data_IF_277335010514
#
_entry.id   IF_277335010514
#
_cell.length_a   1.000
_cell.length_b   1.000
_cell.length_c   1.000
_cell.angle_alpha   90.00
_cell.angle_beta   90.00
_cell.angle_gamma   90.00
#
_symmetry.space_group_name_H-M   'P 1'
#
loop_
_entity.id
_entity.type
_entity.pdbx_description
1 polymer ?
#
# COMPACT_ATOMS: atom_id res chain seq x y z
N UNK A 1 -48.39 -9.59 -16.78
CA UNK A 1 -49.53 -8.62 -15.75
C UNK A 1 -50.23 -9.55 -14.90
N UNK A 2 -49.80 -9.92 -13.81
CA UNK A 2 -50.26 -10.47 -12.72
C UNK A 2 -49.34 -9.88 -11.51
N UNK A 3 -49.89 -9.41 -10.70
CA UNK A 3 -48.88 -8.78 -9.18
C UNK A 3 -48.80 -9.93 -8.54
N UNK A 4 -47.88 -10.58 -8.17
CA UNK A 4 -47.86 -11.19 -6.33
C UNK A 4 -47.18 -10.39 -5.09
N UNK A 5 -47.62 -9.59 -4.68
CA UNK A 5 -47.12 -9.05 -3.42
C UNK A 5 -46.68 -10.11 -2.68
N UNK A 6 -45.46 -10.95 -2.73
CA UNK A 6 -44.97 -11.62 -1.99
C UNK A 6 -43.59 -11.18 -1.12
N UNK A 7 -43.35 -10.50 0.12
CA UNK A 7 -42.57 -10.17 0.86
C UNK A 7 -41.16 -11.43 0.92
N UNK A 8 -40.71 -11.95 -0.04
CA UNK A 8 -39.86 -12.78 -0.65
C UNK A 8 -38.52 -12.25 -0.32
N UNK A 9 -38.20 -12.34 0.79
CA UNK A 9 -37.42 -12.79 1.49
C UNK A 9 -36.51 -14.14 0.49
N UNK A 10 -35.75 -13.29 -0.19
CA UNK A 10 -34.64 -14.73 -1.38
C UNK A 10 -33.75 -14.57 -0.55
N UNK A 11 -33.90 -16.30 0.88
CA UNK A 11 -32.51 -16.72 1.50
C UNK A 11 -31.89 -16.94 0.69
N UNK A 12 -30.89 -16.55 0.08
CA UNK A 12 -29.51 -16.61 -0.98
C UNK A 12 -28.73 -17.10 0.05
N UNK A 13 -28.70 -18.19 1.05
CA UNK A 13 -27.59 -18.70 2.23
C UNK A 13 -26.69 -19.24 1.04
N UNK A 14 -26.40 -19.49 -0.01
CA UNK A 14 -25.98 -20.62 -0.93
C UNK A 14 -25.96 -20.37 -2.46
N UNK A 15 -25.18 -19.28 -2.81
CA UNK A 15 -25.08 -19.16 -4.14
C UNK A 15 -23.20 -20.12 -4.75
N UNK A 16 -23.85 -21.36 -4.82
CA UNK A 16 -22.34 -22.25 -4.73
C UNK A 16 -22.13 -22.83 -5.76
N UNK A 17 -21.12 -22.17 -6.75
CA UNK A 17 -20.60 -23.18 -8.29
C UNK A 17 -21.87 -22.57 -9.36
N UNK A 18 -22.46 -20.92 -9.38
CA UNK A 18 -22.76 -20.62 -10.70
C UNK A 18 -22.16 -19.31 -11.05
N UNK A 19 -22.19 -19.61 -12.26
CA UNK A 19 -22.02 -17.94 -13.04
C UNK A 19 -22.88 -16.74 -12.52
N UNK A 20 -22.62 -16.02 -11.78
CA UNK A 20 -23.58 -14.93 -11.30
C UNK A 20 -23.48 -13.50 -12.14
N UNK A 21 -24.17 -13.19 -12.49
CA UNK A 21 -24.30 -11.77 -13.49
C UNK A 21 -24.79 -11.06 -12.72
N UNK A 22 -24.44 -10.15 -12.03
CA UNK A 22 -24.83 -8.95 -11.19
C UNK A 22 -25.12 -7.71 -12.16
N UNK A 23 -26.46 -7.82 -12.40
CA UNK A 23 -26.85 -6.25 -13.42
C UNK A 23 -27.13 -5.40 -12.55
N UNK A 24 -27.26 -5.59 -10.67
CA UNK A 24 -27.74 -4.70 -9.69
C UNK A 24 -26.27 -3.86 -9.61
N UNK A 25 -26.46 -2.42 -9.78
CA UNK A 25 -25.45 -1.59 -9.03
C UNK A 25 -24.59 -2.00 -7.15
N UNK A 26 -26.16 -2.34 -6.65
CA UNK A 26 -25.77 -2.10 -5.42
C UNK A 26 -26.56 -4.04 -5.06
N UNK A 27 -25.27 -4.87 -4.15
CA UNK A 27 -25.77 -5.59 -3.63
C UNK A 27 -26.79 -6.02 -2.79
N UNK A 28 -28.11 -6.41 -2.79
CA UNK A 28 -28.90 -6.64 -1.74
C UNK A 28 -28.52 -7.13 -0.80
N UNK A 29 -29.32 -6.29 0.03
CA UNK A 29 -29.14 -6.41 1.83
C UNK A 29 -29.32 -7.93 2.76
N UNK A 30 -29.65 -8.72 2.13
CA UNK A 30 -29.75 -10.30 2.56
C UNK A 30 -29.28 -10.99 2.26
N UNK A 31 -28.02 -10.70 0.98
CA UNK A 31 -27.25 -11.59 0.99
C UNK A 31 -26.22 -11.10 1.84
N UNK A 32 -25.92 -12.49 2.46
CA UNK A 32 -24.93 -12.52 4.23
C UNK A 32 -23.36 -13.14 3.37
N UNK A 33 -23.48 -14.22 2.11
CA UNK A 33 -22.70 -14.30 1.88
C UNK A 33 -22.87 -14.84 0.37
N UNK A 34 -21.30 -14.76 -0.31
CA UNK A 34 -21.05 -15.13 -1.54
C UNK A 34 -19.77 -16.18 -2.05
N UNK A 35 -20.18 -17.44 -2.07
CA UNK A 35 -18.57 -18.21 -1.74
C UNK A 35 -19.05 -19.28 -3.34
N UNK A 36 -17.45 -19.72 -3.97
CA UNK A 36 -17.47 -20.58 -5.01
C UNK A 36 -17.78 -20.30 -6.08
N UNK A 37 -18.11 -19.00 -6.41
CA UNK A 37 -18.91 -18.16 -7.33
C UNK A 37 -17.86 -17.59 -8.41
N UNK A 38 -18.56 -17.12 -9.82
CA UNK A 38 -18.30 -16.43 -10.76
C UNK A 38 -18.77 -15.28 -10.65
N UNK A 39 -18.22 -13.99 -10.38
CA UNK A 39 -19.15 -12.77 -10.23
C UNK A 39 -18.74 -11.34 -11.41
N UNK A 40 -19.81 -11.69 -12.81
CA UNK A 40 -18.99 -11.18 -13.41
C UNK A 40 -19.82 -9.95 -13.37
N UNK A 41 -19.28 -8.85 -13.39
CA UNK A 41 -19.78 -7.39 -13.11
C UNK A 41 -19.73 -6.22 -14.47
N UNK A 42 -20.68 -5.41 -14.66
CA UNK A 42 -20.96 -4.94 -15.89
C UNK A 42 -20.80 -3.25 -15.71
N UNK A 43 -20.90 -3.02 -14.00
CA UNK A 43 -21.17 -1.99 -13.62
C UNK A 43 -20.28 -2.14 -12.13
N UNK A 44 -19.85 -0.87 -11.59
CA UNK A 44 -19.71 -1.35 -10.19
C UNK A 44 -20.24 -1.76 -9.07
N UNK A 45 -19.74 -2.62 -8.39
CA UNK A 45 -20.88 -3.07 -7.23
C UNK A 45 -20.54 -2.36 -5.73
N UNK A 46 -22.01 -1.60 -5.57
CA UNK A 46 -21.52 -1.34 -4.27
C UNK A 46 -22.35 -2.39 -3.02
N UNK A 47 -21.31 -2.54 -2.14
CA UNK A 47 -21.72 -3.40 -0.49
C UNK A 47 -22.29 -2.56 0.18
N UNK A 48 -23.60 -1.90 0.67
CA UNK A 48 -24.30 -1.37 1.23
C UNK A 48 -24.58 -2.11 2.64
N UNK A 49 -24.08 -3.31 3.18
CA UNK A 49 -24.19 -4.57 3.82
C UNK A 49 -23.61 -5.48 4.25
N UNK A 50 -22.85 -5.92 5.65
CA UNK A 50 -21.78 -6.92 5.60
C UNK A 50 -22.67 -8.10 4.84
N UNK A 51 -21.42 -8.57 4.16
CA UNK A 51 -21.67 -9.49 3.54
C UNK A 51 -20.13 -10.35 3.49
N UNK A 52 -19.87 -12.05 3.39
CA UNK A 52 -18.89 -12.51 3.38
C UNK A 52 -18.35 -12.90 2.04
N UNK A 53 -17.20 -12.77 1.02
CA UNK A 53 -16.72 -13.69 -0.08
C UNK A 53 -15.88 -14.62 0.24
N UNK A 54 -15.79 -15.79 -0.38
CA UNK A 54 -15.31 -17.10 -0.15
C UNK A 54 -14.75 -17.90 -1.28
N UNK A 55 -13.72 -17.31 -2.33
CA UNK A 55 -13.10 -18.19 -3.31
C UNK A 55 -14.19 -17.94 -4.56
N UNK A 56 -14.27 -16.42 -5.05
CA UNK A 56 -14.79 -15.47 -5.66
C UNK A 56 -14.08 -15.34 -6.71
N UNK A 57 -14.29 -15.04 -7.95
CA UNK A 57 -13.67 -14.65 -8.67
C UNK A 57 -14.46 -13.84 -9.31
N UNK A 58 -14.31 -12.22 -9.35
CA UNK A 58 -14.54 -10.93 -10.02
C UNK A 58 -14.40 -10.48 -10.78
N UNK A 59 -14.77 -10.62 -11.85
CA UNK A 59 -14.62 -10.31 -13.49
C UNK A 59 -14.91 -8.92 -13.83
N UNK A 60 -14.90 -8.02 -14.08
CA UNK A 60 -14.97 -6.92 -14.67
C UNK A 60 -14.66 -6.54 -16.10
N UNK A 61 -15.39 -5.77 -16.84
CA UNK A 61 -15.20 -5.71 -18.36
C UNK A 61 -15.21 -3.72 -18.33
N UNK A 62 -14.68 -2.85 -17.39
CA UNK A 62 -14.99 -1.81 -17.82
C UNK A 62 -14.02 -0.87 -16.81
N UNK A 63 -13.69 0.73 -17.11
CA UNK A 63 -12.45 1.49 -16.85
C UNK A 63 -13.13 2.29 -16.30
N UNK A 64 -12.39 3.18 -15.44
CA UNK A 64 -12.39 4.59 -15.07
C UNK A 64 -13.52 4.50 -14.31
N UNK A 65 -13.73 3.69 -13.40
CA UNK A 65 -14.40 3.45 -11.94
C UNK A 65 -13.88 2.14 -11.03
N UNK A 66 -14.55 2.52 -9.76
CA UNK A 66 -14.40 1.17 -8.48
C UNK A 66 -15.28 0.26 -9.34
N UNK A 67 -14.13 -1.41 -9.14
CA UNK A 67 -14.87 -2.56 -9.13
C UNK A 67 -16.02 -2.64 -8.09
N UNK A 68 -15.50 -2.62 -6.96
CA UNK A 68 -16.25 -2.82 -5.70
C UNK A 68 -16.01 -1.82 -4.61
N UNK A 69 -17.29 -0.81 -4.29
CA UNK A 69 -17.08 -0.16 -3.36
C UNK A 69 -17.84 -0.29 -1.76
N UNK A 70 -17.05 -0.92 -0.86
CA UNK A 70 -17.56 -1.15 0.43
C UNK A 70 -18.15 0.15 0.88
N UNK A 71 -19.76 0.48 1.18
CA UNK A 71 -19.89 2.03 1.71
C UNK A 71 -19.69 1.61 3.22
N UNK A 72 -19.51 3.17 3.39
CA UNK A 72 -19.95 3.57 4.77
C UNK A 72 -20.75 2.82 5.60
N UNK A 73 -20.64 2.08 6.82
CA UNK A 73 -21.22 1.54 7.76
C UNK A 73 -21.51 0.02 7.15
N UNK A 74 -21.30 -0.31 5.95
CA UNK A 74 -21.25 -1.94 5.26
C UNK A 74 -20.41 -2.49 6.08
N UNK A 75 -19.92 -2.12 6.99
CA UNK A 75 -18.65 -3.21 7.72
C UNK A 75 -18.28 -2.71 9.05
N UNK A 76 -18.35 -3.03 10.18
CA UNK A 76 -17.86 -2.56 11.33
C UNK A 76 -16.72 -3.41 11.96
N UNK A 77 -15.75 -2.64 12.89
CA UNK A 77 -14.97 -3.73 13.74
C UNK A 77 -15.02 -4.63 14.13
N UNK A 78 -15.84 -5.29 14.38
CA UNK A 78 -16.59 -6.18 14.60
C UNK A 78 -16.41 -7.24 13.71
N UNK A 79 -17.62 -6.67 12.73
CA UNK A 79 -18.18 -7.62 11.83
C UNK A 79 -17.72 -6.63 10.14
N UNK A 80 -16.82 -7.00 9.72
CA UNK A 80 -16.58 -6.16 8.61
C UNK A 80 -16.87 -7.09 6.97
N UNK A 81 -16.55 -6.15 6.14
CA UNK A 81 -17.01 -7.07 5.14
C UNK A 81 -15.88 -7.94 5.04
N UNK A 82 -15.96 -9.23 4.61
CA UNK A 82 -14.59 -10.35 4.68
C UNK A 82 -14.53 -10.62 2.99
N UNK A 83 -13.52 -11.05 2.56
CA UNK A 83 -13.13 -11.71 1.29
C UNK A 83 -11.81 -12.21 2.17
N UNK A 84 -12.16 -13.99 1.16
CA UNK A 84 -11.45 -15.10 1.45
C UNK A 84 -10.84 -15.37 -0.05
N UNK A 85 -10.02 -15.66 -0.41
CA UNK A 85 -9.54 -15.83 -1.80
C UNK A 85 -10.06 -15.31 -2.98
N UNK A 86 -10.54 -14.48 -2.84
CA UNK A 86 -10.92 -13.50 -3.91
C UNK A 86 -10.26 -12.82 -4.67
N UNK A 87 -10.43 -13.30 -6.41
CA UNK A 87 -9.39 -13.14 -7.26
C UNK A 87 -10.43 -11.84 -8.09
N UNK A 88 -9.77 -10.51 -8.21
CA UNK A 88 -9.77 -9.88 -8.99
C UNK A 88 -9.54 -9.92 -10.74
N UNK A 89 -9.85 -9.87 -11.95
CA UNK A 89 -10.11 -10.04 -13.27
C UNK A 89 -10.65 -9.06 -14.05
N UNK A 90 -9.53 -8.66 -14.91
CA UNK A 90 -10.42 -7.70 -15.99
C UNK A 90 -10.19 -8.72 -17.21
N UNK A 91 -11.34 -8.78 -17.95
CA UNK A 91 -11.79 -9.23 -18.82
C UNK A 91 -11.90 -7.88 -20.07
N UNK A 92 -10.60 -8.17 -20.57
CA UNK A 92 -10.17 -7.44 -21.95
C UNK A 92 -10.68 -7.66 -23.31
N UNK A 93 -11.66 -9.26 -23.38
CA UNK A 93 -12.04 -9.25 -24.79
C UNK A 93 -13.49 -8.47 -24.77
N UNK A 94 -14.06 -7.96 -23.73
CA UNK A 94 -15.36 -7.33 -23.64
C UNK A 94 -15.73 -5.63 -22.63
N UNK A 95 -14.56 -4.88 -23.31
CA UNK A 95 -14.37 -3.94 -22.24
C UNK A 95 -15.57 -2.42 -23.58
N UNK A 96 -16.35 -2.25 -22.15
CA UNK A 96 -17.15 -1.46 -22.53
C UNK A 96 -16.28 0.03 -22.29
N UNK A 97 -16.44 0.88 -22.83
CA UNK A 97 -15.27 2.39 -23.14
C UNK A 97 -16.05 2.93 -22.24
N UNK A 98 -15.44 3.25 -21.07
CA UNK A 98 -16.05 4.77 -20.30
C UNK A 98 -15.07 5.66 -20.66
N UNK A 99 -14.89 6.98 -20.63
CA UNK A 99 -14.20 7.78 -21.04
C UNK A 99 -13.78 9.12 -20.11
N UNK A 100 -14.14 8.73 -18.42
CA UNK A 100 -13.92 9.11 -17.74
C UNK A 100 -12.47 8.58 -16.63
N UNK A 101 -11.59 9.52 -17.05
CA UNK A 101 -10.26 9.17 -16.23
C UNK A 101 -10.12 9.40 -14.49
N UNK A 102 -11.12 9.76 -14.05
CA UNK A 102 -11.42 9.77 -12.21
C UNK A 102 -11.43 8.54 -11.73
N UNK A 103 -9.89 8.11 -11.00
CA UNK A 103 -9.64 7.53 -9.96
C UNK A 103 -10.41 6.34 -9.69
N UNK A 104 -10.05 5.05 -10.54
CA UNK A 104 -10.74 3.61 -10.85
C UNK A 104 -9.36 2.62 -9.79
N UNK A 105 -10.21 1.92 -8.58
CA UNK A 105 -9.90 1.02 -7.70
C UNK A 105 -10.72 -0.11 -8.25
N UNK A 106 -9.90 -1.11 -7.77
CA UNK A 106 -10.30 -2.74 -7.72
C UNK A 106 -11.31 -3.12 -6.55
N UNK A 107 -10.82 -2.46 -5.30
CA UNK A 107 -11.56 -2.50 -4.02
C UNK A 107 -11.78 -1.16 -3.63
N UNK A 108 -12.54 0.07 -3.20
CA UNK A 108 -12.66 0.78 -2.51
C UNK A 108 -13.28 0.71 -1.32
N UNK A 109 -12.65 1.67 -0.11
CA UNK A 109 -12.85 1.03 0.92
C UNK A 109 -12.92 2.35 2.20
N UNK A 110 -14.67 2.34 1.73
CA UNK A 110 -15.02 3.96 2.78
C UNK A 110 -15.32 3.32 4.29
N UNK A 111 -15.11 1.72 4.68
CA UNK A 111 -15.73 1.19 5.74
C UNK A 111 -14.72 -0.24 6.32
N UNK A 112 -15.32 -0.82 6.77
CA UNK A 112 -14.33 -2.45 7.90
C UNK A 112 -14.22 -3.30 6.78
N UNK A 113 -13.13 -3.43 5.87
CA UNK A 113 -12.72 -4.68 5.01
C UNK A 113 -11.93 -5.81 5.95
N UNK A 114 -12.31 -6.95 5.68
CA UNK A 114 -10.92 -7.99 5.80
C UNK A 114 -10.68 -8.59 4.54
N UNK A 115 -9.29 -8.64 4.23
CA UNK A 115 -8.75 -9.53 2.83
C UNK A 115 -8.19 -10.61 3.43
N UNK A 116 -8.50 -11.93 2.74
CA UNK A 116 -7.42 -12.85 3.48
C UNK A 116 -7.17 -13.71 1.76
N UNK A 117 -5.49 -13.89 1.60
CA UNK A 117 -5.37 -14.48 0.13
C UNK A 117 -5.79 -14.23 -0.92
N UNK A 118 -5.80 -12.94 -0.65
CA UNK A 118 -6.88 -12.12 -2.02
C UNK A 118 -5.72 -11.68 -3.21
N UNK A 119 -6.50 -11.96 -4.63
CA UNK A 119 -5.32 -11.28 -5.83
C UNK A 119 -6.29 -10.00 -6.22
N UNK A 120 -5.42 -8.79 -6.18
CA UNK A 120 -6.29 -7.82 -6.64
C UNK A 120 -4.77 -7.20 -7.90
N UNK A 121 -5.21 -7.22 -8.91
CA UNK A 121 -3.92 -7.34 -10.28
C UNK A 121 -4.88 -6.50 -11.19
N UNK A 122 -3.57 -5.94 -11.68
CA UNK A 122 -3.92 -5.43 -12.90
C UNK A 122 -5.23 -4.25 -13.30
N UNK A 123 -5.09 -3.39 -12.48
CA UNK A 123 -5.66 -2.48 -12.13
C UNK A 123 -5.76 -1.52 -13.42
N UNK A 124 -6.50 -0.88 -14.74
CA UNK A 124 -6.23 -0.08 -15.75
C UNK A 124 -5.95 1.09 -15.50
N UNK A 125 -6.37 1.54 -14.69
CA UNK A 125 -6.65 3.29 -14.36
C UNK A 125 -6.39 3.65 -13.14
N UNK A 126 -5.96 3.07 -11.91
CA UNK A 126 -5.77 3.11 -10.21
C UNK A 126 -4.84 1.98 -9.58
N UNK A 127 -5.16 2.61 -8.13
CA UNK A 127 -4.76 1.45 -7.10
C UNK A 127 -5.47 -0.17 -6.91
N UNK A 128 -4.91 -0.78 -6.12
CA UNK A 128 -5.65 -2.20 -6.23
C UNK A 128 -6.43 -2.04 -5.29
N UNK A 129 -6.59 -1.28 -3.89
CA UNK A 129 -7.13 -0.95 -2.93
C UNK A 129 -7.06 0.52 -2.51
N UNK A 130 -8.21 1.06 -2.09
CA UNK A 130 -8.07 2.83 -1.99
C UNK A 130 -8.71 2.23 -0.55
N UNK A 131 -8.04 3.08 0.43
CA UNK A 131 -8.73 3.46 1.89
C UNK A 131 -8.88 4.92 2.30
N UNK A 132 -10.21 5.05 2.31
CA UNK A 132 -10.54 6.78 2.70
C UNK A 132 -11.54 6.55 3.29
N UNK A 133 -12.39 8.47 3.31
CA UNK A 133 -13.51 8.41 3.98
C UNK A 133 -12.97 7.80 5.88
N UNK A 134 -12.17 7.10 6.47
CA UNK A 134 -12.34 6.72 7.70
C UNK A 134 -12.33 5.04 7.77
N UNK A 135 -12.32 4.37 6.51
CA UNK A 135 -12.23 2.81 5.90
C UNK A 135 -11.04 2.28 6.66
N UNK A 136 -11.23 1.42 6.84
CA UNK A 136 -10.25 0.04 7.54
C UNK A 136 -9.96 -1.38 7.02
N UNK A 137 -9.12 -1.55 6.27
CA UNK A 137 -8.23 -2.52 5.62
C UNK A 137 -7.50 -3.09 6.49
N UNK A 138 -7.95 -4.72 6.63
CA UNK A 138 -6.95 -5.53 7.70
C UNK A 138 -6.97 -6.60 6.29
N UNK A 139 -5.58 -7.08 5.86
CA UNK A 139 -5.11 -7.37 4.91
C UNK A 139 -3.74 -8.71 5.78
N UNK A 140 -4.15 -9.96 4.97
CA UNK A 140 -2.97 -11.11 5.10
C UNK A 140 -2.98 -12.29 4.24
N UNK A 141 -2.02 -12.05 3.63
CA UNK A 141 -1.17 -13.28 2.22
C UNK A 141 -1.97 -12.61 1.07
N UNK A 142 -2.32 -11.63 1.34
CA UNK A 142 -3.27 -10.61 -0.12
C UNK A 142 -2.00 -10.03 -0.80
N UNK A 143 -2.35 -9.98 -2.59
CA UNK A 143 -1.34 -9.99 -3.12
C UNK A 143 -2.61 -8.66 -4.21
N UNK A 144 -1.39 -7.56 -4.20
CA UNK A 144 -1.74 -6.26 -4.95
C UNK A 144 -0.72 -6.25 -6.06
N UNK A 145 -0.99 -6.74 -7.24
CA UNK A 145 0.14 -6.96 -8.59
C UNK A 145 -0.49 -6.04 -9.42
N UNK A 146 0.25 -4.92 -10.63
CA UNK A 146 0.77 -5.33 -12.13
C UNK A 146 -0.44 -3.76 -11.91
N UNK A 147 -1.25 -3.21 -10.73
CA UNK A 147 -1.31 -2.18 -10.44
C UNK A 147 -1.59 -0.65 -11.29
N UNK A 148 -1.87 -0.24 -11.93
CA UNK A 148 -1.23 1.34 -12.78
C UNK A 148 -0.98 1.94 -11.69
N UNK A 149 -1.92 2.62 -10.30
CA UNK A 149 -1.11 3.42 -9.79
C UNK A 149 -0.43 2.52 -8.43
N UNK A 150 -1.06 2.39 -7.43
CA UNK A 150 -0.45 2.04 -6.16
C UNK A 150 -1.20 0.63 -5.70
N UNK A 151 -0.28 -0.52 -5.42
CA UNK A 151 -1.05 -1.43 -4.27
C UNK A 151 -2.03 -1.19 -3.46
N UNK A 152 -1.75 -0.31 -2.95
CA UNK A 152 -2.75 0.35 -1.67
C UNK A 152 -2.77 1.89 -1.14
N UNK A 153 -3.47 2.68 -1.27
CA UNK A 153 -3.36 4.03 -1.04
C UNK A 153 -4.57 4.10 0.36
N UNK A 154 -3.88 4.48 0.97
CA UNK A 154 -4.50 5.16 2.09
C UNK A 154 -4.32 6.61 2.48
N UNK A 155 -5.66 7.09 2.43
CA UNK A 155 -5.95 8.75 2.19
C UNK A 155 -7.11 9.18 3.32
N UNK A 156 -6.66 10.39 3.88
CA UNK A 156 -7.67 10.71 4.58
C UNK A 156 -7.93 10.56 5.96
N UNK A 157 -7.82 11.57 7.17
CA UNK A 157 -7.82 11.24 8.55
C UNK A 157 -8.72 10.35 8.82
N UNK A 158 -8.29 9.45 9.88
CA UNK A 158 -8.75 8.06 10.09
C UNK A 158 -8.84 6.70 9.64
N UNK A 159 -8.57 6.91 7.99
CA UNK A 159 -8.13 6.06 7.54
C UNK A 159 -7.03 5.43 7.70
N UNK A 160 -6.90 3.62 7.47
CA UNK A 160 -6.06 3.03 8.11
C UNK A 160 -6.15 1.66 6.98
N UNK A 161 -4.94 1.39 6.93
CA UNK A 161 -4.74 -0.31 6.15
C UNK A 161 -3.36 -0.77 7.25
N UNK A 162 -3.57 -2.33 7.64
CA UNK A 162 -3.40 -2.86 8.21
C UNK A 162 -2.97 -4.27 7.51
N UNK A 163 -1.54 -4.43 6.94
CA UNK A 163 -1.41 -5.37 5.86
C UNK A 163 -0.03 -5.88 7.16
N UNK A 164 -0.54 -7.74 7.20
CA UNK A 164 0.01 -8.58 7.66
C UNK A 164 0.60 -9.20 6.77
N UNK A 165 1.49 -10.60 7.31
CA UNK A 165 2.40 -11.27 6.81
C UNK A 165 2.05 -11.88 5.53
N UNK A 166 2.74 -12.16 4.31
CA UNK A 166 2.86 -12.50 3.50
C UNK A 166 1.74 -11.63 2.38
N UNK A 167 1.60 -10.54 2.84
CA UNK A 167 0.82 -9.29 1.90
C UNK A 167 2.33 -8.63 0.65
N UNK A 168 1.62 -8.38 -0.71
CA UNK A 168 2.69 -8.39 -1.83
C UNK A 168 2.54 -7.48 -2.28
N UNK A 169 2.75 -6.09 -2.61
CA UNK A 169 2.75 -5.33 -3.07
C UNK A 169 3.83 -4.85 -4.69
N UNK A 170 3.51 -5.53 -5.68
CA UNK A 170 4.23 -5.73 -6.75
C UNK A 170 3.99 -4.97 -7.87
N UNK A 171 5.14 -4.39 -8.32
CA UNK A 171 4.56 -4.66 -9.66
C UNK A 171 4.13 -3.24 -10.33
N UNK A 172 3.69 -2.23 -9.51
CA UNK A 172 3.10 -1.57 -9.73
C UNK A 172 3.49 -0.55 -11.19
N UNK A 173 2.83 -0.04 -12.23
CA UNK A 173 3.19 0.30 -13.67
C UNK A 173 3.38 1.72 -13.43
N UNK A 174 2.97 2.59 -12.88
CA UNK A 174 3.29 4.22 -12.58
C UNK A 174 3.19 4.78 -10.92
N UNK A 175 2.76 4.09 -10.39
CA UNK A 175 2.76 4.19 -9.08
C UNK A 175 3.79 3.64 -7.78
N UNK A 176 3.44 3.45 -6.60
CA UNK A 176 3.85 2.87 -5.46
C UNK A 176 3.32 1.43 -5.47
N UNK A 177 4.10 1.01 -4.33
CA UNK A 177 4.07 -0.10 -3.45
C UNK A 177 2.56 0.46 -2.50
N UNK A 178 2.99 1.33 -1.83
CA UNK A 178 1.94 1.77 -0.97
C UNK A 178 1.90 3.86 -1.20
N UNK A 179 0.82 4.33 -0.87
CA UNK A 179 0.61 5.45 -1.11
C UNK A 179 -0.24 5.63 0.47
N UNK A 180 0.40 7.00 0.99
CA UNK A 180 0.03 7.08 1.76
C UNK A 180 -0.15 8.44 2.07
N UNK A 181 -1.39 9.42 2.22
CA UNK A 181 -1.46 10.66 2.29
C UNK A 181 -2.84 11.07 3.08
N UNK A 182 -2.76 12.45 3.36
CA UNK A 182 -3.62 13.26 4.43
C UNK A 182 -4.16 13.06 4.98
N UNK A 183 -3.14 12.46 6.07
CA UNK A 183 -3.33 11.91 7.54
C UNK A 183 -3.80 10.18 7.40
N UNK A 184 -3.49 9.80 6.13
CA UNK A 184 -4.05 7.89 6.16
C UNK A 184 -2.80 7.27 7.36
N UNK A 185 -2.88 6.62 7.11
CA UNK A 185 -2.43 5.61 8.29
C UNK A 185 -2.15 4.06 7.44
N UNK A 186 -0.69 3.48 7.35
CA UNK A 186 -0.31 2.04 7.24
C UNK A 186 0.53 1.72 8.35
N UNK A 187 0.25 0.44 8.88
CA UNK A 187 0.58 -0.73 9.45
C UNK A 187 1.18 -1.90 8.72
N UNK A 188 2.66 -2.10 8.54
CA UNK A 188 3.06 -2.99 7.75
C UNK A 188 4.07 -4.21 8.56
N UNK A 189 3.20 -5.17 8.60
CA UNK A 189 4.61 -6.35 8.95
C UNK A 189 4.63 -7.46 8.15
N UNK A 190 6.07 -7.92 7.81
CA UNK A 190 6.20 -9.16 7.05
C UNK A 190 5.47 -8.80 5.70
N UNK A 191 6.03 -7.99 5.37
CA UNK A 191 5.00 -7.49 3.83
C UNK A 191 6.00 -7.09 2.92
N UNK A 192 5.98 -7.65 1.60
CA UNK A 192 6.92 -7.39 0.32
C UNK A 192 6.53 -5.69 -0.16
N UNK A 193 7.10 -5.05 -0.76
CA UNK A 193 7.05 -3.92 -1.42
C UNK A 193 8.31 -3.91 -2.99
N UNK A 194 7.85 -4.01 -3.78
CA UNK A 194 9.16 -5.00 -5.04
C UNK A 194 8.30 -4.74 -6.35
N UNK A 195 9.41 -4.22 -7.25
CA UNK A 195 9.13 -3.93 -8.72
C UNK A 195 8.43 -2.94 -9.00
N UNK A 196 7.89 -2.01 -7.91
CA UNK A 196 6.83 -0.50 -8.28
C UNK A 196 7.84 0.20 -8.97
N UNK A 197 6.91 0.51 -10.05
CA UNK A 197 7.95 1.72 -10.86
C UNK A 197 8.48 3.00 -10.31
N UNK A 198 7.73 3.59 -9.69
CA UNK A 198 7.93 4.80 -8.83
C UNK A 198 8.99 3.94 -7.27
N UNK A 199 8.16 3.70 -6.28
CA UNK A 199 8.80 3.51 -4.68
C UNK A 199 7.78 2.67 -4.30
N UNK A 200 8.66 1.53 -3.13
CA UNK A 200 8.10 1.23 -2.45
C UNK A 200 7.17 1.54 -1.67
N UNK A 201 7.70 2.74 -0.47
CA UNK A 201 6.57 3.34 -0.15
C UNK A 201 6.21 4.54 0.12
N UNK A 202 5.78 5.83 -0.66
CA UNK A 202 5.85 6.68 -0.21
C UNK A 202 4.52 7.46 1.29
N UNK A 203 5.23 8.17 1.70
CA UNK A 203 4.08 8.84 3.14
C UNK A 203 4.43 10.26 2.67
N UNK A 204 3.45 11.12 2.50
CA UNK A 204 2.96 12.44 1.94
C UNK A 204 2.03 13.19 2.88
N UNK A 205 2.37 14.82 3.49
CA UNK A 205 1.36 15.72 4.28
C UNK A 205 1.21 15.33 5.59
N UNK A 206 0.99 16.15 6.21
CA UNK A 206 1.03 16.54 7.41
C UNK A 206 0.24 15.08 8.21
N UNK A 207 0.25 14.25 9.46
CA UNK A 207 -0.27 13.62 9.98
C UNK A 207 -0.71 12.28 9.45
N UNK A 208 0.10 12.41 7.69
CA UNK A 208 0.16 11.00 7.39
C UNK A 208 1.23 9.81 7.62
N UNK A 209 0.90 8.54 7.87
CA UNK A 209 1.97 7.82 8.90
C UNK A 209 1.96 6.51 7.88
N UNK A 210 3.18 6.00 8.14
CA UNK A 210 3.60 4.11 7.80
C UNK A 210 4.71 3.96 8.72
N UNK A 211 4.16 2.58 9.31
CA UNK A 211 4.54 2.04 10.13
C UNK A 211 5.20 0.54 9.67
N UNK A 212 6.50 0.04 9.40
CA UNK A 212 6.57 -1.29 8.75
C UNK A 212 7.85 -1.45 10.17
N UNK A 213 6.70 -3.03 10.16
CA UNK A 213 7.47 -3.90 11.21
C UNK A 213 8.71 -4.97 10.68
N UNK A 214 9.22 -5.95 11.24
CA UNK A 214 9.78 -6.92 10.97
C UNK A 214 9.51 -7.29 9.45
N UNK A 215 10.37 -8.00 8.98
CA UNK A 215 10.07 -8.78 7.97
C UNK A 215 9.41 -7.68 6.47
N UNK A 216 9.26 -6.64 6.71
CA UNK A 216 8.55 -6.05 5.77
C UNK A 216 10.16 -5.70 4.75
N UNK A 217 10.18 -5.80 3.78
CA UNK A 217 10.96 -5.18 2.55
C UNK A 217 10.58 -4.82 1.47
N UNK A 218 11.35 -3.61 1.04
CA UNK A 218 11.47 -2.41 -0.21
C UNK A 218 12.59 -2.56 -1.01
N UNK A 219 11.85 -3.53 -1.84
CA UNK A 219 13.21 -3.94 -3.14
C UNK A 219 12.86 -3.24 -4.49
N UNK A 220 13.90 -3.11 -5.13
CA UNK A 220 13.76 -3.22 -6.76
C UNK A 220 13.12 -1.93 -7.14
N UNK A 221 13.07 -0.49 -6.46
CA UNK A 221 12.15 -0.12 -7.25
C UNK A 221 12.73 0.24 -8.17
N UNK A 222 11.97 0.78 -9.33
CA UNK A 222 12.58 0.44 -10.96
C UNK A 222 13.24 2.01 -11.30
N UNK A 223 12.39 3.19 -10.81
CA UNK A 223 12.86 4.41 -10.78
C UNK A 223 12.99 5.44 -9.90
N UNK A 224 12.93 5.14 -8.64
CA UNK A 224 13.11 5.77 -7.75
C UNK A 224 13.81 5.16 -6.02
N UNK A 225 13.11 5.98 -4.95
CA UNK A 225 13.50 4.85 -3.61
C UNK A 225 12.91 4.08 -3.36
N UNK A 226 13.42 3.37 -2.60
CA UNK A 226 12.23 2.56 -1.30
C UNK A 226 11.30 3.21 -1.08
N UNK A 227 11.52 4.05 0.37
CA UNK A 227 10.85 5.15 0.87
C UNK A 227 11.12 6.09 0.61
N UNK A 228 10.20 7.26 0.53
CA UNK A 228 10.15 8.67 0.58
C UNK A 228 8.90 8.89 1.28
N UNK A 229 9.27 10.03 2.10
CA UNK A 229 8.61 10.74 3.58
C UNK A 229 8.93 12.50 3.00
N UNK A 230 8.01 12.94 2.63
CA UNK A 230 7.78 14.16 1.88
C UNK A 230 6.88 14.68 2.88
N UNK A 231 6.70 16.37 2.81
CA UNK A 231 5.79 17.03 3.05
C UNK A 231 4.80 17.14 4.74
N UNK A 232 6.01 16.79 5.75
CA UNK A 232 5.65 16.28 6.80
C UNK A 232 4.86 14.84 7.19
N UNK A 233 4.81 14.27 6.41
CA UNK A 233 5.08 12.65 6.47
C UNK A 233 6.01 12.22 7.60
N UNK A 234 5.39 10.98 8.00
CA UNK A 234 6.08 10.17 8.86
C UNK A 234 5.92 8.86 8.96
N UNK A 235 7.67 8.53 9.26
CA UNK A 235 8.09 6.59 8.68
C UNK A 235 8.52 6.05 9.99
N UNK A 236 7.67 5.17 11.01
CA UNK A 236 8.34 4.37 11.84
C UNK A 236 8.83 3.26 11.05
N UNK A 237 9.80 2.45 11.19
CA UNK A 237 11.10 1.62 10.50
C UNK A 237 11.67 0.72 11.66
N UNK A 238 11.51 -0.79 11.73
CA UNK A 238 12.02 -1.75 12.62
C UNK A 238 12.08 -3.00 11.57
N UNK A 239 12.90 -3.55 11.64
CA UNK A 239 13.73 -4.65 11.27
C UNK A 239 13.28 -4.67 9.70
N UNK A 240 13.52 -3.63 9.12
CA UNK A 240 13.11 -3.43 7.82
C UNK A 240 14.13 -3.82 6.79
N UNK A 241 14.37 -3.92 5.29
CA UNK A 241 15.00 -4.03 4.54
C UNK A 241 14.48 -3.11 2.97
N UNK A 242 15.37 -1.93 2.66
CA UNK A 242 15.46 -1.20 1.56
C UNK A 242 16.56 -1.82 0.69
N UNK A 243 16.79 -2.69 0.03
CA UNK A 243 17.55 -3.01 -1.18
C UNK A 243 17.07 -2.91 -2.57
N UNK A 244 18.50 -3.15 -3.40
CA UNK A 244 17.94 -2.64 -4.85
C UNK A 244 17.89 -1.60 -5.68
N UNK A 245 17.11 -0.59 -4.57
CA UNK A 245 16.48 0.34 -5.24
C UNK A 245 17.48 1.27 -6.55
N UNK A 246 16.97 1.90 -7.39
CA UNK A 246 16.99 2.45 -8.63
C UNK A 246 17.71 4.30 -8.06
N UNK A 247 16.97 4.31 -7.12
CA UNK A 247 18.08 5.36 -6.15
C UNK A 247 18.36 5.47 -5.14
N UNK A 248 17.57 5.48 -4.05
CA UNK A 248 17.74 5.11 -2.88
C UNK A 248 16.96 4.30 -1.59
N UNK A 249 17.68 3.41 -0.84
CA UNK A 249 16.59 3.09 -0.13
C UNK A 249 15.82 4.11 0.37
N UNK A 250 15.91 5.17 1.12
CA UNK A 250 15.38 5.83 2.08
C UNK A 250 15.71 7.47 1.78
N UNK A 251 14.59 8.24 1.33
CA UNK A 251 14.55 9.30 1.11
C UNK A 251 13.80 10.50 2.33
N UNK A 252 14.47 11.25 2.90
CA UNK A 252 13.29 12.24 4.06
C UNK A 252 13.86 13.46 3.54
N UNK A 253 12.50 14.21 2.87
CA UNK A 253 12.02 15.60 2.35
C UNK A 253 11.55 16.47 3.81
N UNK A 254 10.76 17.44 2.74
CA UNK A 254 10.30 18.77 3.55
C UNK A 254 9.25 18.03 4.91
N UNK A 255 10.39 18.87 5.95
CA UNK A 255 9.55 19.05 7.68
C UNK A 255 9.35 17.37 7.52
N UNK A 256 9.58 16.14 7.29
CA UNK A 256 9.18 14.88 6.97
C UNK A 256 10.25 14.20 8.50
N UNK A 257 10.07 13.17 8.79
CA UNK A 257 10.68 12.78 10.21
C UNK A 257 10.67 11.25 10.10
N UNK A 258 11.72 10.27 10.09
CA UNK A 258 11.66 8.85 10.22
C UNK A 258 12.63 8.51 11.20
N UNK A 259 12.10 7.24 11.66
CA UNK A 259 12.71 6.85 12.34
C UNK A 259 13.42 5.25 12.42
N UNK A 260 13.85 4.95 12.42
CA UNK A 260 14.92 3.50 12.02
C UNK A 260 15.44 3.14 13.03
N UNK A 261 15.01 1.14 13.55
CA UNK A 261 15.52 0.60 14.43
C UNK A 261 15.75 -0.80 13.53
N UNK A 262 17.44 -0.98 13.94
CA UNK A 262 17.37 -2.24 13.47
C UNK A 262 17.05 -2.86 12.12
N UNK A 263 17.12 -1.68 10.62
CA UNK A 263 16.80 -2.33 9.87
C UNK A 263 18.26 -2.11 8.52
N UNK A 264 17.77 -2.43 7.75
CA UNK A 264 18.97 -2.62 6.45
C UNK A 264 18.75 -1.93 5.27
N UNK A 265 19.60 -1.01 4.99
CA UNK A 265 19.75 -0.33 3.60
C UNK A 265 21.12 -0.77 2.35
N UNK A 266 20.52 -1.45 1.90
CA UNK A 266 22.05 -2.21 0.97
C UNK A 266 21.62 -2.03 -0.62
N UNK A 267 22.77 -2.15 -0.87
CA UNK A 267 22.65 -2.60 -2.59
C UNK A 267 21.78 -1.74 -3.56
N UNK A 268 21.76 -0.20 -2.57
CA UNK A 268 20.73 0.78 -3.67
C UNK A 268 21.93 1.51 -4.79
N UNK A 269 21.38 2.14 -5.86
CA UNK A 269 22.05 2.47 -7.01
C UNK A 269 22.87 3.42 -6.86
N UNK A 270 21.99 4.45 -5.63
CA UNK A 270 22.83 5.88 -5.37
C UNK A 270 22.88 5.43 -3.96
N UNK A 271 22.33 6.25 -3.08
CA UNK A 271 22.50 6.08 -1.44
C UNK A 271 21.50 5.65 -0.57
N UNK A 272 22.34 5.33 0.40
CA UNK A 272 21.04 4.24 1.22
C UNK A 272 20.38 5.37 2.07
N UNK A 273 20.84 6.14 2.54
CA UNK A 273 19.40 7.44 3.10
C UNK A 273 20.12 8.53 2.68
N UNK A 274 19.02 9.12 2.25
CA UNK A 274 19.38 10.97 1.96
C UNK A 274 17.85 11.48 2.65
N UNK A 275 18.48 12.63 3.64
CA UNK A 275 18.03 13.62 4.41
C UNK A 275 17.99 15.31 3.90
N UNK A 276 16.56 15.59 3.47
CA UNK A 276 17.08 17.14 2.79
C UNK A 276 15.71 17.80 2.94
N UNK A 277 15.78 19.12 2.72
CA UNK A 277 15.01 19.93 2.93
C UNK A 277 14.16 20.18 4.25
N UNK A 278 15.04 19.98 5.35
CA UNK A 278 14.61 20.08 6.97
C UNK A 278 13.80 19.12 7.26
N UNK A 279 14.10 17.53 6.73
CA UNK A 279 14.04 16.40 6.88
C UNK A 279 14.51 15.85 8.13
N UNK A 280 14.00 15.01 8.60
CA UNK A 280 14.74 14.24 10.03
C UNK A 280 14.55 12.84 9.88
N UNK A 281 15.89 12.40 9.87
CA UNK A 281 16.06 11.05 10.58
C UNK A 281 16.57 10.45 11.67
N UNK A 282 16.35 9.31 12.38
CA UNK A 282 16.54 8.86 13.36
C UNK A 282 17.15 7.55 13.59
N UNK A 283 18.26 7.01 13.00
CA UNK A 283 18.27 5.33 13.29
C UNK A 283 19.32 4.84 14.39
N UNK A 284 18.79 3.78 14.79
CA UNK A 284 19.40 2.87 15.96
C UNK A 284 19.55 1.52 15.95
N UNK A 285 21.03 1.08 15.30
CA UNK A 285 21.18 -0.23 15.11
C UNK A 285 20.74 -0.59 13.83
N UNK A 286 21.39 0.52 12.73
CA UNK A 286 20.76 0.67 11.24
C UNK A 286 22.33 0.00 10.68
N UNK A 287 21.79 -0.76 9.73
CA UNK A 287 23.05 -0.76 8.78
C UNK A 287 22.83 -0.50 7.41
N UNK A 288 23.94 0.62 6.82
CA UNK A 288 23.88 1.05 5.49
C UNK A 288 25.22 0.43 4.80
N UNK A 289 25.15 -0.46 4.08
CA UNK A 289 25.95 -1.11 3.04
C UNK A 289 26.24 -1.31 1.88
N UNK A 290 26.93 -1.37 1.08
CA UNK A 290 27.10 -1.85 -0.09
C UNK A 290 26.41 -0.83 -1.17
N UNK A 291 26.03 -0.02 -1.24
CA UNK A 291 25.29 0.84 -2.01
C UNK A 291 26.52 1.83 -3.10
N UNK A 292 25.59 1.84 -4.03
CA UNK A 292 26.91 2.85 -5.20
C UNK A 292 27.15 4.10 -5.10
N UNK A 293 26.85 4.42 -3.68
CA UNK A 293 27.33 6.02 -4.12
C UNK A 293 27.52 5.96 -2.07
N UNK A 294 26.48 6.65 -1.38
CA UNK A 294 27.16 6.56 0.12
C UNK A 294 26.16 6.34 1.15
N UNK A 295 26.39 6.14 1.81
CA UNK A 295 25.55 5.25 3.11
C UNK A 295 24.78 6.88 4.00
N UNK A 296 24.89 7.59 4.10
CA UNK A 296 24.19 8.72 5.02
C UNK A 296 24.27 10.04 4.38
N UNK A 297 23.57 10.55 3.99
CA UNK A 297 23.67 12.04 3.08
C UNK A 297 22.46 13.01 3.81
N UNK A 298 22.96 13.89 4.36
CA UNK A 298 21.96 15.30 4.98
C UNK A 298 22.58 16.51 4.41
N UNK A 299 21.73 17.23 3.41
CA UNK A 299 21.99 18.56 2.91
C UNK A 299 20.99 19.08 2.96
N UNK A 300 21.26 20.87 2.99
CA UNK A 300 20.39 21.71 3.44
C UNK A 300 20.17 22.31 4.27
N UNK A 301 20.00 23.51 5.03
CA UNK A 301 19.46 24.04 6.72
C UNK A 301 18.13 23.24 6.89
N UNK A 302 18.39 23.14 8.27
CA UNK A 302 17.91 22.24 8.62
C UNK A 302 17.13 20.69 8.74
N UNK A 303 18.43 20.48 8.06
CA UNK A 303 18.25 18.77 7.59
C UNK A 303 18.86 18.16 8.10
N UNK A 304 18.62 16.82 9.74
CA UNK A 304 19.07 16.31 10.57
C UNK A 304 19.23 14.93 10.60
N UNK A 305 20.23 14.28 10.59
CA UNK A 305 20.07 12.56 10.73
C UNK A 305 21.50 12.46 11.64
N UNK A 306 20.35 11.59 12.85
CA UNK A 306 20.87 11.19 14.27
C UNK A 306 20.65 9.30 13.89
N UNK A 307 22.74 9.14 13.63
CA UNK A 307 22.93 7.49 14.11
C UNK A 307 23.12 7.86 15.86
N UNK A 308 22.60 6.25 16.29
CA UNK A 308 22.98 5.70 17.60
C UNK A 308 23.30 4.85 17.11
N UNK A 309 23.07 4.30 18.86
CA UNK A 309 24.32 2.75 18.57
C UNK A 309 24.09 1.83 18.21
N UNK A 310 24.96 0.88 17.94
CA UNK A 310 25.19 0.03 16.62
C UNK A 310 24.34 0.22 15.04
N UNK A 311 24.41 1.70 14.85
CA UNK A 311 24.66 1.67 13.57
C UNK A 311 26.07 1.62 12.99
N UNK A 312 25.72 0.99 11.45
CA UNK A 312 27.25 0.65 11.11
C UNK A 312 26.87 1.33 9.36
N UNK A 313 28.02 2.24 9.09
CA UNK A 313 28.35 2.01 7.31
C UNK A 313 29.68 1.39 7.11
N UNK A 314 28.90 0.81 5.88
CA UNK A 314 30.33 -0.17 5.17
C UNK A 314 30.04 -0.25 4.07
N UNK A 315 30.90 -0.48 3.06
CA UNK A 315 31.33 -0.88 1.70
C UNK A 315 30.28 0.07 1.08
N UNK A 316 30.46 1.68 1.42
CA UNK A 316 29.44 2.43 0.23
C UNK A 316 30.90 2.94 -0.67
N UNK A 317 30.62 2.64 -1.75
CA UNK A 317 31.72 3.05 -2.92
C UNK A 317 31.95 4.39 -2.83
N UNK A 318 31.49 5.09 -2.43
CA UNK A 318 31.65 7.11 -1.97
C UNK A 318 31.85 7.20 -0.75
N UNK A 319 31.31 7.58 0.01
CA UNK A 319 31.83 7.45 0.90
C UNK A 319 30.34 6.87 2.32
N UNK A 320 30.94 6.60 3.42
CA UNK A 320 30.05 6.07 4.43
C UNK A 320 29.01 7.06 4.71
N UNK A 321 29.00 8.37 5.35
CA UNK A 321 28.68 9.35 5.48
C UNK A 321 29.21 10.69 4.47
N UNK A 322 27.72 11.82 4.17
CA UNK A 322 27.90 12.84 3.59
C UNK A 322 27.44 13.62 4.47
N UNK A 323 28.17 15.40 4.86
CA UNK A 323 27.26 16.17 5.01
C UNK A 323 27.51 18.12 4.13
N UNK A 324 26.58 18.50 3.77
CA UNK A 324 26.67 19.52 2.98
C UNK A 324 25.60 20.59 3.20
N UNK A 325 25.87 22.10 2.57
CA UNK A 325 24.72 23.30 2.30
C UNK A 325 23.88 22.91 3.99
N UNK A 326 24.97 23.10 5.16
CA UNK A 326 24.11 23.35 6.59
C UNK A 326 23.48 22.15 7.04
N UNK A 327 23.18 21.01 6.14
CA UNK A 327 23.15 19.43 6.98
C UNK A 327 23.43 19.40 8.31
N UNK A 328 23.05 18.77 8.88
CA UNK A 328 23.57 17.88 10.50
C UNK A 328 23.59 16.89 10.15
N UNK A 329 25.12 15.92 10.99
CA UNK A 329 25.10 14.67 11.21
C UNK A 329 25.48 14.35 12.51
N UNK A 330 25.07 13.96 13.39
CA UNK A 330 24.91 13.21 14.68
C UNK A 330 25.27 11.57 14.57
N UNK A 331 26.50 11.28 14.80
CA UNK A 331 26.99 9.64 15.06
C UNK A 331 26.91 9.35 16.38
N UNK A 332 26.86 8.38 17.06
CA UNK A 332 26.90 7.99 18.65
C UNK A 332 26.80 6.96 18.27
N UNK A 333 28.27 5.83 19.20
CA UNK A 333 28.18 4.74 18.75
C UNK A 333 27.89 3.91 17.18
N UNK A 334 28.47 4.64 16.39
CA UNK A 334 28.35 4.28 14.94
C UNK A 334 29.73 4.13 14.65
N UNK A 335 29.62 2.57 13.76
CA UNK A 335 30.39 2.23 13.30
C UNK A 335 31.14 3.01 11.60
N UNK A 336 32.37 3.07 11.32
CA UNK A 336 32.46 3.23 9.62
C UNK A 336 33.50 2.67 9.66
N UNK A 337 33.28 1.88 8.37
CA UNK A 337 33.98 0.34 8.14
C UNK A 337 34.38 1.32 6.29
N UNK A 338 35.86 1.42 5.82
CA UNK A 338 35.57 1.33 4.76
C UNK A 338 36.29 0.10 3.91
#
# INVERSE_FOLDING_TARGET
TSNNNNSGQINLDYLDNIDLKLTCKELPKCIKRIQSCKLVLGDTLHINSHVEFDDVVVKYNFSGKSVIVVKVDAGTEKKPVTMKNVRFRFDKDNVSTSRDPRESFLLDVESHVTLATCKLRDSTEGCGARVHGGGQLKATGTEFNGNKLSGVEVSGAGSKAVLKEGCKLLDSTEGCGAFVDKGGHLDATGTTFSGNKLRGVRVTGASSKAVLKEGCTLSDSKESCGAIVDKGGHLDATGTTFSGNKIHGLQVGTGSTTVMTRCTLSDNIAHSAVVHSSGSLVATGTTFRGNKCKGVVVTGAGSKAVLKEGCTLLENEVNGAHVENGGQLKATGTEFKG
#
